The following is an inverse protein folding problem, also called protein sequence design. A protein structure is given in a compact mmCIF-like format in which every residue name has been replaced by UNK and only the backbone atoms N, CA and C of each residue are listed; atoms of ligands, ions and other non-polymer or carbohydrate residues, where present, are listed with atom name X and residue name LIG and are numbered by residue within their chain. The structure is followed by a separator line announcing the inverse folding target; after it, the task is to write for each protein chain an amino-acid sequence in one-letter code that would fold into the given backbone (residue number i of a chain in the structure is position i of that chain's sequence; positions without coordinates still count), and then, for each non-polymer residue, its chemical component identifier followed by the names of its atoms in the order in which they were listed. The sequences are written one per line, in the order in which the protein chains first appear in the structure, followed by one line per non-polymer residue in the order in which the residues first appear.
data_IF_343981048580
#
_entry.id   IF_343981048580
#
_cell.length_a   1.000
_cell.length_b   1.000
_cell.length_c   1.000
_cell.angle_alpha   90.00
_cell.angle_beta   90.00
_cell.angle_gamma   90.00
#
_symmetry.space_group_name_H-M   'P 1'
#
loop_
_entity.id
_entity.type
_entity.pdbx_description
1 polymer ?
#
# COMPACT_ATOMS: atom_id res chain seq x y z
N UNK A 1 -54.83 4.58 -32.59
CA UNK A 1 -53.45 4.77 -32.22
C UNK A 1 -53.47 5.55 -30.78
N UNK A 2 -54.24 7.43 -30.91
CA UNK A 2 -53.73 7.45 -30.04
C UNK A 2 -53.57 7.79 -28.62
N UNK A 3 -54.29 6.80 -28.18
CA UNK A 3 -54.14 6.39 -27.08
C UNK A 3 -53.13 5.15 -26.32
N UNK A 4 -52.58 4.67 -27.29
CA UNK A 4 -51.06 4.07 -26.90
C UNK A 4 -50.00 4.80 -26.71
N UNK A 5 -49.62 5.69 -27.64
CA UNK A 5 -48.83 7.06 -27.18
C UNK A 5 -49.16 7.44 -25.72
N UNK A 6 -50.24 8.12 -25.44
CA UNK A 6 -50.29 8.56 -23.95
C UNK A 6 -49.86 8.10 -23.09
N UNK A 7 -50.08 5.92 -23.15
CA UNK A 7 -49.49 5.39 -22.15
C UNK A 7 -47.74 5.39 -21.97
N UNK A 8 -47.15 5.45 -23.15
CA UNK A 8 -45.72 6.02 -23.33
C UNK A 8 -45.37 6.62 -22.93
N UNK A 9 -45.99 8.23 -23.10
CA UNK A 9 -45.96 9.58 -22.44
C UNK A 9 -45.68 9.67 -21.03
N UNK A 10 -47.02 8.33 -20.40
CA UNK A 10 -46.98 8.90 -19.04
C UNK A 10 -45.83 7.75 -18.11
N UNK A 11 -45.51 6.21 -18.96
CA UNK A 11 -44.31 5.37 -18.27
C UNK A 11 -42.93 6.46 -18.43
N UNK A 12 -42.89 7.07 -19.68
CA UNK A 12 -41.83 7.59 -19.63
C UNK A 12 -41.14 8.79 -18.04
N UNK A 13 -42.24 9.47 -18.01
CA UNK A 13 -42.49 10.51 -16.64
C UNK A 13 -42.37 9.65 -15.63
N UNK A 14 -42.70 8.58 -15.07
CA UNK A 14 -43.05 7.76 -13.77
C UNK A 14 -41.21 7.46 -14.22
N UNK A 15 -40.57 6.79 -15.15
CA UNK A 15 -38.95 6.38 -15.21
C UNK A 15 -37.86 7.69 -14.52
N UNK A 16 -38.33 8.15 -15.25
CA UNK A 16 -37.42 10.08 -15.10
C UNK A 16 -37.51 10.02 -13.52
N UNK A 17 -38.67 9.97 -12.86
CA UNK A 17 -38.94 10.36 -11.26
C UNK A 17 -38.00 9.50 -10.23
N UNK A 18 -37.99 7.94 -10.74
CA UNK A 18 -37.24 6.70 -10.08
C UNK A 18 -35.89 7.64 -10.75
N UNK A 19 -35.34 7.94 -11.31
CA UNK A 19 -33.70 8.18 -11.46
C UNK A 19 -33.44 8.99 -10.62
N UNK A 20 -34.23 9.47 -10.37
CA UNK A 20 -33.97 11.36 -9.55
C UNK A 20 -33.99 11.40 -8.13
N UNK A 21 -34.11 9.87 -7.57
CA UNK A 21 -34.24 9.50 -6.01
C UNK A 21 -32.98 9.03 -5.32
N UNK A 22 -32.43 7.93 -6.50
CA UNK A 22 -31.22 7.34 -6.47
C UNK A 22 -29.62 7.45 -7.05
N UNK A 23 -30.10 9.11 -7.62
CA UNK A 23 -29.04 10.29 -8.27
C UNK A 23 -27.98 10.78 -6.65
N UNK A 24 -27.07 10.31 -6.16
CA UNK A 24 -26.22 11.59 -5.80
C UNK A 24 -26.82 11.58 -4.11
N UNK A 25 -26.62 10.46 -3.33
CA UNK A 25 -26.23 10.74 -1.93
C UNK A 25 -24.71 11.48 -2.25
N UNK A 26 -24.10 12.32 -2.22
CA UNK A 26 -22.98 12.87 -2.34
C UNK A 26 -22.26 12.26 -0.64
N UNK A 27 -21.24 11.66 -0.71
CA UNK A 27 -21.04 11.84 1.05
C UNK A 27 -20.42 12.96 1.93
N UNK A 28 -21.52 13.22 2.92
CA UNK A 28 -21.16 13.83 3.96
C UNK A 28 -19.81 13.81 4.15
N UNK A 29 -19.38 15.43 3.78
CA UNK A 29 -17.71 15.69 3.96
C UNK A 29 -17.61 15.34 5.27
N UNK A 30 -17.13 13.99 5.90
CA UNK A 30 -16.72 14.07 7.59
C UNK A 30 -14.93 14.52 7.46
N UNK A 31 -15.34 15.63 8.03
CA UNK A 31 -13.68 15.91 8.51
C UNK A 31 -12.98 14.62 8.64
N UNK A 32 -11.55 14.69 8.02
CA UNK A 32 -10.79 13.54 8.47
C UNK A 32 -10.85 13.12 10.16
N UNK A 33 -10.74 12.01 10.72
CA UNK A 33 -10.56 11.91 12.67
C UNK A 33 -9.60 12.65 12.52
N UNK A 34 -9.37 13.16 13.44
CA UNK A 34 -7.66 14.33 13.70
C UNK A 34 -6.85 12.78 13.96
N UNK A 35 -6.13 12.80 13.43
CA UNK A 35 -4.85 11.46 13.24
C UNK A 35 -4.78 11.54 14.96
N UNK A 36 -4.45 10.11 15.48
CA UNK A 36 -3.60 10.49 16.98
C UNK A 36 -2.49 10.84 16.82
N UNK A 37 -2.43 11.87 17.85
CA UNK A 37 -0.82 12.34 18.18
C UNK A 37 -0.32 11.06 18.62
N UNK A 38 0.75 11.02 18.02
CA UNK A 38 2.22 9.82 18.22
C UNK A 38 2.72 10.11 20.01
N UNK A 39 2.81 8.91 20.39
CA UNK A 39 3.09 9.29 21.81
C UNK A 39 4.50 9.65 21.53
N UNK A 40 5.05 11.27 22.49
CA UNK A 40 5.86 11.75 22.05
C UNK A 40 7.20 10.56 22.99
N UNK A 41 6.86 10.22 23.57
CA UNK A 41 8.15 8.72 24.36
C UNK A 41 8.48 7.31 23.47
N UNK A 42 8.36 7.98 22.33
CA UNK A 42 9.24 7.16 21.40
C UNK A 42 10.90 6.83 21.72
N UNK A 43 11.28 5.78 21.97
CA UNK A 43 12.53 5.31 22.52
C UNK A 43 13.11 5.96 21.01
N UNK A 44 14.24 6.50 21.07
CA UNK A 44 15.24 6.83 19.82
C UNK A 44 15.34 5.70 18.67
N UNK A 45 15.09 6.07 17.37
CA UNK A 45 15.08 4.43 16.72
C UNK A 45 16.40 3.92 17.08
N UNK A 46 16.42 2.53 17.18
CA UNK A 46 18.16 1.65 17.56
C UNK A 46 19.14 2.28 16.25
N UNK A 47 20.29 2.81 17.11
CA UNK A 47 21.50 2.95 15.88
C UNK A 47 22.10 1.52 15.41
N UNK A 48 21.42 1.57 13.65
CA UNK A 48 21.88 0.42 12.81
C UNK A 48 23.21 0.71 12.53
N UNK A 49 23.97 1.73 12.99
CA UNK A 49 24.75 2.14 12.54
C UNK A 49 26.13 0.87 13.00
N UNK A 50 26.15 0.38 14.12
CA UNK A 50 27.15 -0.80 14.30
C UNK A 50 26.99 -2.22 13.67
N UNK A 51 25.76 -1.96 13.01
CA UNK A 51 26.11 -3.30 12.20
C UNK A 51 26.29 -3.13 10.72
N UNK A 52 27.17 -2.23 10.78
CA UNK A 52 27.81 -1.66 9.93
C UNK A 52 29.22 -2.58 9.52
N UNK A 53 29.45 -2.64 8.03
CA UNK A 53 30.72 -4.41 8.26
C UNK A 53 31.82 -3.99 8.66
N UNK A 54 32.65 -4.50 9.54
CA UNK A 54 34.31 -4.30 9.51
C UNK A 54 34.63 -3.16 8.58
N UNK A 55 34.21 -3.21 7.38
CA UNK A 55 34.93 -2.48 6.02
C UNK A 55 34.23 -1.61 5.68
N UNK A 56 33.39 -0.64 6.34
CA UNK A 56 32.12 -0.02 5.89
C UNK A 56 31.51 -0.03 4.65
N UNK A 57 31.95 -0.73 3.75
CA UNK A 57 31.56 -0.96 2.47
C UNK A 57 30.10 -1.67 2.25
N UNK A 58 29.94 -2.55 2.78
CA UNK A 58 28.09 -2.70 3.23
C UNK A 58 27.26 -1.90 4.39
N UNK A 59 26.20 -1.45 4.32
CA UNK A 59 25.11 -1.26 5.38
C UNK A 59 23.72 -2.51 4.72
N UNK A 60 23.57 -2.75 6.37
CA UNK A 60 22.11 -3.46 5.92
C UNK A 60 21.48 -2.72 6.89
N UNK A 61 20.01 -2.77 6.07
CA UNK A 61 18.75 -1.83 7.05
C UNK A 61 17.49 -3.21 6.90
N UNK A 62 16.91 -2.46 7.53
CA UNK A 62 15.38 -3.32 7.75
C UNK A 62 14.58 -2.24 7.07
N UNK A 63 13.93 -2.56 5.75
CA UNK A 63 12.57 -2.02 5.35
C UNK A 63 11.29 -2.45 5.36
N UNK A 64 10.58 -1.62 5.71
CA UNK A 64 9.28 -2.16 6.02
C UNK A 64 8.15 -1.41 4.94
N UNK A 65 7.42 -1.82 4.50
CA UNK A 65 6.23 -1.51 3.67
C UNK A 65 5.16 -1.85 3.36
N UNK A 66 3.94 -1.51 3.29
CA UNK A 66 2.68 -1.97 3.25
C UNK A 66 2.04 -1.90 1.83
N UNK A 67 1.78 -3.33 1.50
CA UNK A 67 1.39 -3.48 0.12
C UNK A 67 0.08 -2.72 -0.44
N UNK A 68 0.19 -2.72 -1.73
CA UNK A 68 -1.06 -1.72 -2.14
C UNK A 68 -2.14 -2.60 -2.67
N UNK A 69 -2.32 -3.79 -1.71
CA UNK A 69 -3.71 -5.00 -2.24
C UNK A 69 -4.63 -4.44 -1.70
N UNK A 70 -5.61 -4.72 -2.09
CA UNK A 70 -7.06 -4.85 -1.87
C UNK A 70 -7.35 -4.61 0.35
N UNK A 71 -6.26 -5.39 0.58
CA UNK A 71 -6.25 -5.53 1.81
C UNK A 71 -4.25 -5.34 1.85
N UNK A 72 -4.30 -4.56 2.70
CA UNK A 72 -2.50 -4.91 3.14
C UNK A 72 -1.97 -5.22 3.80
N UNK A 73 -0.99 -6.01 3.08
CA UNK A 73 -0.18 -6.57 4.25
C UNK A 73 1.52 -5.66 4.50
N UNK A 74 1.91 -5.74 5.55
CA UNK A 74 2.86 -5.56 6.09
C UNK A 74 4.07 -6.05 5.62
N UNK A 75 5.09 -5.74 4.55
CA UNK A 75 6.38 -6.48 4.40
C UNK A 75 7.62 -6.41 5.27
N UNK A 76 8.46 -6.91 5.99
CA UNK A 76 9.80 -6.73 6.53
C UNK A 76 10.71 -7.11 5.80
N UNK A 77 11.85 -6.62 5.19
CA UNK A 77 12.71 -7.36 4.40
C UNK A 77 14.24 -6.85 4.79
N UNK A 78 15.00 -7.58 4.68
CA UNK A 78 16.30 -6.80 4.83
C UNK A 78 17.23 -6.78 3.26
N UNK A 79 17.43 -5.38 3.29
CA UNK A 79 18.59 -4.72 2.36
C UNK A 79 19.72 -4.69 2.70
N UNK A 80 20.87 -4.72 1.76
CA UNK A 80 22.02 -4.07 1.86
C UNK A 80 22.33 -3.47 0.53
N UNK A 81 23.09 -2.73 0.93
CA UNK A 81 23.50 -1.27 -0.07
C UNK A 81 24.88 -1.07 0.04
N UNK A 82 25.16 -1.23 -0.81
CA UNK A 82 27.17 -0.79 -1.10
C UNK A 82 27.05 0.48 -1.02
N UNK A 83 27.81 1.11 0.16
CA UNK A 83 27.95 2.24 0.17
C UNK A 83 29.14 3.27 -0.43
N UNK A 84 29.54 2.37 -1.48
CA UNK A 84 30.60 3.34 -2.50
C UNK A 84 30.04 2.97 -3.95
N UNK A 85 28.99 2.55 -4.13
CA UNK A 85 28.60 1.96 -5.30
C UNK A 85 27.05 2.80 -5.48
N UNK A 86 26.11 2.43 -4.57
CA UNK A 86 24.56 3.00 -3.80
C UNK A 86 24.05 1.75 -4.72
N UNK A 87 24.71 0.08 -5.29
CA UNK A 87 24.42 -1.19 -5.72
C UNK A 87 23.19 -1.48 -4.17
N UNK A 88 22.25 -2.32 -4.54
CA UNK A 88 21.00 -2.87 -3.96
C UNK A 88 20.76 -4.29 -4.12
N UNK A 89 20.86 -4.76 -2.82
CA UNK A 89 20.29 -6.16 -2.77
C UNK A 89 19.30 -6.51 -1.82
N UNK A 90 17.99 -7.45 -2.07
CA UNK A 90 17.27 -7.63 -1.17
C UNK A 90 17.31 -9.01 -0.71
N UNK A 91 17.00 -9.36 0.49
CA UNK A 91 17.73 -10.64 0.94
C UNK A 91 16.09 -11.28 0.97
N UNK A 92 16.22 -12.56 0.30
CA UNK A 92 14.97 -13.21 -0.32
C UNK A 92 15.10 -14.59 0.88
N UNK A 93 14.52 -15.41 1.48
CA UNK A 93 14.65 -16.40 2.21
C UNK A 93 12.82 -17.16 1.44
N UNK A 94 13.13 -18.26 1.50
CA UNK A 94 12.14 -19.84 0.96
C UNK A 94 13.06 -20.49 1.71
N UNK A 95 11.71 -21.76 2.07
CA UNK A 95 12.31 -22.98 2.79
C UNK A 95 11.87 -23.60 1.61
N UNK A 96 13.19 -24.54 1.11
CA UNK A 96 13.62 -25.33 0.85
C UNK A 96 13.69 -27.36 1.41
N UNK A 97 14.06 -27.77 0.05
CA UNK A 97 14.00 -29.43 0.80
C UNK A 97 15.00 -29.41 2.10
N UNK A 98 16.32 -28.54 2.39
CA UNK A 98 17.13 -28.51 3.51
C UNK A 98 16.97 -27.31 4.66
N UNK A 99 16.10 -27.03 4.62
CA UNK A 99 15.49 -25.87 5.37
C UNK A 99 15.74 -24.53 5.05
N UNK A 100 15.70 -23.35 5.54
CA UNK A 100 15.24 -22.18 4.99
C UNK A 100 16.86 -21.66 4.59
N UNK A 101 16.55 -21.16 3.42
CA UNK A 101 17.73 -21.19 1.93
C UNK A 101 17.55 -19.26 2.33
N UNK A 102 18.46 -18.94 2.25
CA UNK A 102 18.40 -17.24 2.16
C UNK A 102 19.40 -16.97 0.78
N UNK A 103 19.24 -15.72 0.14
CA UNK A 103 19.86 -15.57 -0.69
C UNK A 103 19.75 -14.07 -1.22
N UNK A 104 20.77 -13.52 -1.07
CA UNK A 104 21.00 -11.60 -1.47
C UNK A 104 20.63 -11.74 -2.98
N UNK A 105 19.41 -11.08 -3.07
CA UNK A 105 18.86 -10.78 -4.97
C UNK A 105 19.50 -9.85 -4.84
N UNK A 106 19.95 -8.50 -6.51
CA UNK A 106 19.69 -7.58 -6.40
C UNK A 106 18.60 -6.92 -6.87
N UNK A 107 18.53 -5.72 -6.54
CA UNK A 107 16.81 -4.70 -6.11
C UNK A 107 16.27 -4.04 -7.56
N UNK A 108 17.60 -4.38 -8.58
CA UNK A 108 17.60 -4.04 -9.80
C UNK A 108 17.53 -2.78 -10.14
N UNK A 109 18.78 -2.19 -10.98
CA UNK A 109 18.87 -0.68 -11.75
C UNK A 109 19.15 -0.97 -12.92
N UNK A 110 18.74 -1.58 -13.95
CA UNK A 110 18.17 -1.27 -15.18
C UNK A 110 16.80 -1.91 -15.94
#
# INVERSE_FOLDING_TARGET
MKNKLKYLLKFSLFSFLYIGLYGQTAPLSVSPPSRPNLPMNIPPPPSFASLSSKTGKFQIISAEYYSADTKPFLYKRLVKIDTTTGEAWVLISKIGKNGEQRQWVPLETK
#
